data_IF_801148367146
#
_entry.id   IF_801148367146
#
_cell.length_a   1.000
_cell.length_b   1.000
_cell.length_c   1.000
_cell.angle_alpha   90.00
_cell.angle_beta   90.00
_cell.angle_gamma   90.00
#
_symmetry.space_group_name_H-M   'P 1'
#
loop_
_entity.id
_entity.type
_entity.pdbx_description
1 polymer ?
#
# COMPACT_ATOMS: atom_id res chain seq x y z
N UNK A 1 -6.32 14.82 -17.95
CA UNK A 1 -7.95 14.02 -17.27
C UNK A 1 -7.38 12.44 -16.93
N UNK A 2 -7.16 12.29 -15.94
CA UNK A 2 -6.56 10.94 -15.12
C UNK A 2 -6.05 10.68 -13.90
N UNK A 3 -6.39 11.60 -12.86
CA UNK A 3 -5.18 11.19 -11.81
C UNK A 3 -6.36 11.24 -10.40
N UNK A 4 -7.58 10.58 -10.68
CA UNK A 4 -8.89 10.59 -9.67
C UNK A 4 -8.58 9.63 -8.56
N UNK A 5 -8.00 10.33 -7.21
CA UNK A 5 -8.03 9.27 -6.12
C UNK A 5 -9.16 8.57 -5.68
N UNK A 6 -9.44 6.69 -6.18
CA UNK A 6 -10.44 6.03 -6.03
C UNK A 6 -10.18 6.13 -4.60
N UNK A 7 -11.20 5.44 -3.59
CA UNK A 7 -11.63 5.18 -2.24
C UNK A 7 -11.81 3.88 -2.09
N UNK A 8 -11.56 3.06 -1.50
CA UNK A 8 -11.92 1.69 -0.69
C UNK A 8 -11.95 1.50 1.04
N UNK A 9 -12.48 0.90 1.41
CA UNK A 9 -12.78 1.22 3.06
C UNK A 9 -12.56 -0.19 3.35
N UNK A 10 -12.31 -0.34 4.73
CA UNK A 10 -12.56 -1.67 5.44
C UNK A 10 -11.76 -1.78 6.53
N UNK A 11 -11.38 -3.40 7.03
CA UNK A 11 -10.65 -3.94 7.98
C UNK A 11 -10.53 -5.10 7.51
N UNK A 12 -8.67 -5.31 7.59
CA UNK A 12 -7.99 -6.33 7.43
C UNK A 12 -7.72 -6.41 6.09
N UNK A 13 -8.01 -7.73 5.20
CA UNK A 13 -7.95 -7.52 3.58
C UNK A 13 -9.00 -6.46 2.89
N UNK A 14 -8.77 -5.58 2.28
CA UNK A 14 -9.18 -4.88 1.42
C UNK A 14 -9.17 -4.90 0.05
N UNK A 15 -9.95 -4.75 -0.43
CA UNK A 15 -9.92 -4.95 -2.27
C UNK A 15 -9.82 -4.14 -2.93
N UNK A 16 -8.46 -3.87 -4.11
CA UNK A 16 -8.16 -2.53 -4.87
C UNK A 16 -8.74 -3.06 -5.76
N UNK A 17 -9.78 -2.76 -6.79
CA UNK A 17 -9.98 -3.06 -7.94
C UNK A 17 -9.11 -3.25 -9.14
N UNK A 18 -8.44 -4.26 -9.88
CA UNK A 18 -7.86 -4.21 -10.94
C UNK A 18 -6.19 -3.77 -10.48
N UNK A 19 -6.45 -4.17 -8.95
CA UNK A 19 -4.90 -4.64 -8.65
C UNK A 19 -4.95 -5.94 -7.97
N UNK A 20 -5.66 -6.16 -6.54
CA UNK A 20 -5.63 -6.66 -5.71
C UNK A 20 -6.37 -6.69 -4.48
N UNK A 21 -5.27 -7.18 -3.04
CA UNK A 21 -5.65 -6.43 -2.09
C UNK A 21 -4.86 -5.84 -1.27
N UNK A 22 -4.84 -5.27 0.10
CA UNK A 22 -3.83 -4.48 0.85
C UNK A 22 -5.12 -4.89 2.40
N UNK A 23 -3.57 -5.48 2.93
CA UNK A 23 -3.84 -5.49 4.62
C UNK A 23 -3.15 -4.32 5.46
N UNK A 24 -3.81 -3.05 5.71
CA UNK A 24 -3.02 -2.32 6.46
C UNK A 24 -3.58 -3.08 8.14
N UNK A 25 -2.57 -3.10 9.06
CA UNK A 25 -2.52 -3.07 10.46
C UNK A 25 -1.37 -2.25 11.27
N UNK A 26 -1.88 -1.68 12.66
CA UNK A 26 -1.65 -1.17 13.83
C UNK A 26 -0.81 -2.31 14.95
N UNK A 27 0.20 -2.20 15.25
CA UNK A 27 0.80 -3.03 16.25
C UNK A 27 0.03 -2.28 17.90
N UNK A 28 -0.22 -2.83 18.70
CA UNK A 28 -0.63 -2.31 20.22
C UNK A 28 0.05 -1.44 21.32
N UNK A 29 1.23 -2.03 20.64
CA UNK A 29 2.05 -1.14 21.80
C UNK A 29 2.68 -0.06 21.01
N UNK A 30 2.89 0.95 22.64
CA UNK A 30 3.74 2.03 22.87
C UNK A 30 3.26 3.04 21.69
N UNK A 31 2.62 3.82 21.24
CA UNK A 31 2.89 4.26 20.29
C UNK A 31 2.05 3.78 18.78
N UNK A 32 2.36 2.50 18.67
CA UNK A 32 1.24 1.72 17.40
C UNK A 32 2.16 2.14 16.10
N UNK A 33 3.11 1.34 15.60
CA UNK A 33 3.58 0.98 14.50
C UNK A 33 2.58 0.58 13.33
N UNK A 34 2.98 1.16 12.15
CA UNK A 34 1.86 0.71 11.43
C UNK A 34 2.70 -0.05 10.44
N UNK A 35 1.79 -1.09 9.94
CA UNK A 35 2.18 -2.35 8.79
C UNK A 35 1.01 -2.80 7.90
N UNK A 36 1.69 -2.90 6.48
CA UNK A 36 0.52 -3.84 6.00
C UNK A 36 1.01 -4.96 5.07
N UNK A 37 0.74 -5.28 4.79
CA UNK A 37 0.36 -6.21 3.05
C UNK A 37 0.23 -6.32 2.22
N UNK A 38 0.34 -6.37 0.77
CA UNK A 38 -0.32 -5.90 -0.19
C UNK A 38 0.28 -7.69 -0.95
N UNK A 39 -1.04 -7.99 -1.62
CA UNK A 39 -1.22 -9.12 -2.52
C UNK A 39 -1.59 -8.83 -3.93
N UNK A 40 -1.34 -9.02 -5.00
CA UNK A 40 -2.19 -8.64 -6.71
C UNK A 40 -2.95 -10.07 -6.56
N UNK A 41 -3.99 -9.61 -7.89
CA UNK A 41 -4.89 -10.75 -8.09
C UNK A 41 -4.55 -11.92 -7.94
N UNK A 42 -3.28 -12.48 -8.15
CA UNK A 42 -3.01 -13.57 -8.11
C UNK A 42 -2.36 -14.73 -7.20
N UNK A 43 -2.24 -13.68 -6.06
CA UNK A 43 -2.14 -14.22 -4.71
C UNK A 43 -0.64 -13.72 -4.55
N UNK A 44 0.12 -13.31 -5.04
CA UNK A 44 1.72 -13.17 -5.02
C UNK A 44 1.42 -11.65 -4.40
N UNK A 45 2.99 -11.32 -3.63
CA UNK A 45 2.85 -10.45 -2.83
C UNK A 45 3.49 -9.43 -3.79
N UNK A 46 2.77 -7.80 -4.03
CA UNK A 46 2.98 -6.69 -4.80
C UNK A 46 4.46 -6.33 -4.14
N UNK A 47 5.38 -5.94 -5.33
CA UNK A 47 5.74 -4.73 -5.26
C UNK A 47 6.10 -3.53 -4.43
N UNK A 48 6.44 -3.58 -3.36
CA UNK A 48 6.27 -1.66 -2.80
C UNK A 48 7.62 -0.80 -3.07
N UNK A 49 7.58 0.20 -2.85
CA UNK A 49 8.45 1.25 -2.86
C UNK A 49 7.70 2.63 -2.60
N UNK A 50 7.97 3.60 -2.11
CA UNK A 50 8.09 5.04 -1.15
C UNK A 50 9.14 5.25 -0.06
N UNK A 51 8.92 6.44 0.21
CA UNK A 51 9.95 7.30 1.23
C UNK A 51 9.36 6.64 2.36
N UNK A 52 8.84 6.57 3.26
CA UNK A 52 8.20 6.00 4.32
C UNK A 52 7.99 4.60 4.52
N UNK A 53 9.05 3.61 3.08
CA UNK A 53 8.08 2.28 3.25
C UNK A 53 9.69 1.44 3.99
N UNK A 54 9.75 1.12 4.92
CA UNK A 54 10.75 0.11 5.16
C UNK A 54 10.34 -1.58 5.54
N UNK A 55 11.15 -2.48 5.59
CA UNK A 55 10.58 -3.67 6.02
C UNK A 55 11.04 -4.74 5.16
N UNK A 56 10.12 -6.17 5.11
CA UNK A 56 11.17 -6.96 4.81
C UNK A 56 9.91 -7.79 3.48
N UNK A 57 9.61 -9.07 2.50
CA UNK A 57 9.33 -9.45 1.60
C UNK A 57 7.43 -9.38 1.15
N UNK A 58 6.91 -10.01 2.85
CA UNK A 58 5.72 -9.85 2.96
C UNK A 58 5.19 -9.33 4.10
N UNK A 59 5.93 -7.95 4.62
CA UNK A 59 5.01 -6.99 5.64
C UNK A 59 6.30 -5.31 5.96
N UNK A 60 5.63 -4.62 4.99
CA UNK A 60 6.29 -3.28 5.49
C UNK A 60 5.62 -2.49 6.10
N UNK A 61 6.59 -1.65 7.10
CA UNK A 61 6.13 -0.65 7.46
C UNK A 61 5.46 0.75 6.68
N UNK A 62 4.85 1.26 7.42
CA UNK A 62 4.34 2.99 6.60
C UNK A 62 4.29 3.82 7.57
N UNK A 63 4.01 5.09 6.91
CA UNK A 63 3.07 6.06 7.71
C UNK A 63 1.78 6.26 7.18
N UNK A 64 0.98 6.36 8.42
CA UNK A 64 -0.80 6.71 7.77
C UNK A 64 -0.18 8.07 7.22
N UNK A 65 -1.36 8.21 6.06
CA UNK A 65 -1.68 9.36 5.41
C UNK A 65 -0.29 9.71 4.32
N UNK A 66 0.76 8.87 4.16
CA UNK A 66 1.64 9.28 3.07
C UNK A 66 1.68 8.11 2.20
N UNK A 67 2.02 8.73 0.94
CA UNK A 67 1.59 8.03 -0.18
C UNK A 67 3.11 6.97 -0.97
N UNK A 68 2.64 5.51 -1.33
CA UNK A 68 3.66 5.05 -1.50
C UNK A 68 2.67 4.28 -3.26
N UNK A 69 3.77 3.64 -3.32
CA UNK A 69 4.05 2.90 -4.83
C UNK A 69 3.56 1.17 -4.84
N UNK A 70 2.89 0.22 -5.22
CA UNK A 70 2.15 -0.67 -5.33
C UNK A 70 2.81 -1.15 -6.79
N UNK A 71 3.55 -2.25 -6.80
CA UNK A 71 3.63 -3.10 -8.41
C UNK A 71 3.06 -4.44 -8.70
N UNK A 72 2.79 -4.64 -9.56
CA UNK A 72 2.66 -6.23 -10.00
C UNK A 72 3.87 -6.48 -10.88
N UNK A 73 3.91 -7.59 -11.13
CA UNK A 73 5.08 -8.22 -11.88
C UNK A 73 5.07 -7.62 -13.43
N UNK A 74 3.61 -7.70 -13.75
CA UNK A 74 3.26 -6.94 -15.52
C UNK A 74 3.68 -5.51 -15.74
N UNK A 75 3.82 -4.56 -14.70
CA UNK A 75 3.95 -3.22 -14.91
C UNK A 75 3.09 -2.56 -14.69
N UNK A 76 1.73 -3.28 -13.91
CA UNK A 76 0.80 -2.36 -13.18
C UNK A 76 1.07 -1.67 -12.12
N UNK A 77 1.18 -0.26 -12.31
CA UNK A 77 1.18 0.12 -10.73
C UNK A 77 0.40 1.11 -10.06
N UNK A 78 0.44 1.11 -9.28
CA UNK A 78 -0.91 2.21 -8.41
C UNK A 78 0.30 2.49 -7.65
N UNK A 79 -0.32 4.39 -6.91
CA UNK A 79 -0.24 4.72 -5.95
C UNK A 79 -1.00 4.30 -5.16
N UNK A 80 -0.69 4.48 -3.33
CA UNK A 80 -1.51 4.41 -2.32
C UNK A 80 -1.47 4.82 -1.16
N UNK A 81 -2.24 5.37 -0.70
CA UNK A 81 -2.62 6.31 0.61
C UNK A 81 -3.38 5.66 1.30
N UNK A 82 -3.01 4.85 3.08
CA UNK A 82 -3.54 4.88 3.58
C UNK A 82 -3.84 5.70 5.06
N UNK A 83 -5.59 5.47 5.47
CA UNK A 83 -5.92 6.91 6.02
C UNK A 83 -6.45 5.97 7.59
N UNK A 84 -6.20 6.32 8.95
CA UNK A 84 -7.02 5.45 9.60
C UNK A 84 -8.05 5.97 9.63
N UNK A 85 -9.76 5.44 9.72
CA UNK A 85 -10.68 5.71 10.24
C UNK A 85 -11.25 5.09 11.70
N UNK A 86 -12.44 5.68 12.33
CA UNK A 86 -12.56 5.08 13.07
C UNK A 86 -13.22 3.75 13.38
N UNK A 87 -13.03 3.38 15.02
CA UNK A 87 -13.32 1.33 15.48
C UNK A 87 -12.64 0.65 14.32
N UNK A 88 -11.62 1.56 14.01
CA UNK A 88 -9.87 0.30 13.52
C UNK A 88 -10.23 0.02 12.20
N UNK A 89 -10.94 1.15 11.22
CA UNK A 89 -10.88 0.75 9.57
C UNK A 89 -10.13 1.90 9.62
N UNK A 90 -9.75 1.61 7.45
CA UNK A 90 -8.47 2.14 7.20
C UNK A 90 -9.93 2.17 6.17
N UNK A 91 -9.20 3.88 5.14
CA UNK A 91 -9.36 4.28 4.02
C UNK A 91 -7.91 3.80 3.28
N UNK A 92 -7.70 3.45 2.13
CA UNK A 92 -7.26 3.37 1.49
C UNK A 92 -7.56 4.27 -0.09
N UNK A 93 -6.48 5.17 -0.29
CA UNK A 93 -6.89 5.90 -1.17
C UNK A 93 -6.23 5.48 -2.47
N UNK A 94 -6.33 4.97 -3.91
CA UNK A 94 -5.20 4.75 -4.63
C UNK A 94 -5.64 5.15 -6.00
N UNK A 95 -4.63 5.36 -6.78
CA UNK A 95 -4.84 5.64 -8.27
C UNK A 95 -3.93 5.03 -9.45
N UNK A 96 -3.55 5.57 -10.27
CA UNK A 96 -3.16 5.07 -11.17
C UNK A 96 -1.48 5.63 -11.20
N UNK A 97 -0.23 4.54 -10.68
CA UNK A 97 0.74 5.31 -10.61
C UNK A 97 2.12 4.70 -11.57
N UNK A 98 3.51 5.64 -11.53
CA UNK A 98 4.27 5.26 -11.97
C UNK A 98 5.60 4.78 -11.27
N UNK A 99 5.46 3.32 -11.61
CA UNK A 99 6.83 2.92 -11.50
C UNK A 99 7.96 3.35 -12.48
N UNK A 100 9.16 4.07 -11.93
CA UNK A 100 10.04 4.70 -12.37
C UNK A 100 10.98 3.82 -11.45
N UNK A 101 11.64 3.08 -12.92
CA UNK A 101 13.05 2.25 -12.41
C UNK A 101 14.33 3.66 -12.35
N UNK A 102 13.97 4.12 -11.43
CA UNK A 102 15.30 5.66 -11.08
C UNK A 102 15.46 5.42 -9.75
N UNK A 103 15.46 4.68 -9.20
CA UNK A 103 16.72 5.12 -7.85
C UNK A 103 17.76 3.72 -8.05
N UNK A 104 18.98 3.83 -7.87
CA UNK A 104 20.41 3.07 -7.80
C UNK A 104 20.28 3.26 -6.57
N UNK A 105 19.64 2.74 -5.97
CA UNK A 105 20.33 2.40 -3.69
C UNK A 105 20.59 1.11 -4.21
N UNK A 106 21.49 1.04 -3.51
CA UNK A 106 22.36 -0.25 -3.57
C UNK A 106 21.78 -1.63 -2.23
N UNK A 107 21.82 -2.35 -2.63
CA UNK A 107 21.89 -3.40 -1.06
C UNK A 107 22.61 -3.26 -0.21
#
# INVERSE_FOLDING_TARGET
MGDEWKVVEGTGWISIPGFGRIAPQRDNVGGGRNYFTAKIDNGEYAKVKGDSITGGPESWYYEIDSPFLLADRTGRCIEVETSLLPGGRYAVKYRTGAWVDGASGGW
#
